data_IF_704036407967
#
_entry.id   IF_704036407967
#
_cell.length_a   1.000
_cell.length_b   1.000
_cell.length_c   1.000
_cell.angle_alpha   90.00
_cell.angle_beta   90.00
_cell.angle_gamma   90.00
#
_symmetry.space_group_name_H-M   'P 1'
#
loop_
_entity.id
_entity.type
_entity.pdbx_description
1 polymer ?
#
# COMPACT_ATOMS: atom_id res chain seq x y z
N UNK A 1 22.83 20.14 -42.22
CA UNK A 1 21.43 20.11 -41.28
C UNK A 1 22.21 19.32 -40.41
N UNK A 2 22.39 19.10 -38.90
CA UNK A 2 22.61 19.89 -37.93
C UNK A 2 22.01 19.57 -36.64
N UNK A 3 22.74 19.67 -35.44
CA UNK A 3 23.70 20.67 -34.99
C UNK A 3 24.23 20.21 -33.97
N UNK A 4 25.63 19.95 -33.20
CA UNK A 4 26.31 19.67 -32.31
C UNK A 4 26.07 20.67 -31.42
N UNK A 5 25.84 20.61 -29.93
CA UNK A 5 25.79 21.80 -29.33
C UNK A 5 27.06 21.86 -28.54
N UNK A 6 27.87 22.81 -28.05
CA UNK A 6 28.90 22.50 -27.53
C UNK A 6 28.93 22.52 -25.98
N UNK A 7 30.13 21.25 -25.17
CA UNK A 7 30.17 21.54 -24.23
C UNK A 7 31.73 23.08 -23.61
N UNK A 8 30.77 23.74 -22.71
CA UNK A 8 31.82 24.45 -22.57
C UNK A 8 32.51 24.03 -21.50
N UNK A 9 33.31 24.01 -22.14
CA UNK A 9 34.75 23.35 -20.69
C UNK A 9 35.43 24.83 -20.00
N UNK A 10 35.55 25.15 -18.80
CA UNK A 10 36.25 26.05 -18.07
C UNK A 10 37.79 25.47 -18.24
N UNK A 11 38.20 26.80 -19.08
CA UNK A 11 39.68 26.24 -18.97
C UNK A 11 40.13 28.13 -18.12
N UNK A 12 40.77 27.84 -16.82
CA UNK A 12 41.60 28.70 -16.16
C UNK A 12 42.54 29.57 -17.00
N UNK A 13 42.29 30.60 -17.26
CA UNK A 13 43.31 31.62 -17.97
C UNK A 13 43.02 33.27 -17.73
N UNK A 14 43.73 33.72 -16.89
CA UNK A 14 43.82 35.53 -17.10
C UNK A 14 43.25 35.88 -18.20
N UNK A 15 42.42 37.40 -17.84
CA UNK A 15 42.69 38.38 -18.65
C UNK A 15 41.79 39.94 -17.64
N UNK A 16 42.21 41.04 -17.96
CA UNK A 16 42.04 42.34 -17.53
C UNK A 16 40.64 42.45 -17.75
N UNK A 17 39.99 43.45 -16.64
CA UNK A 17 39.11 44.37 -16.66
C UNK A 17 38.98 45.29 -17.71
N UNK A 18 37.60 45.24 -18.08
CA UNK A 18 36.86 46.45 -18.26
C UNK A 18 35.15 46.62 -17.73
N UNK A 19 35.51 48.08 -17.07
CA UNK A 19 33.84 48.12 -16.04
C UNK A 19 33.34 48.63 -16.84
N UNK A 20 32.20 47.66 -16.91
CA UNK A 20 30.42 47.44 -17.77
C UNK A 20 29.69 46.43 -16.55
N UNK A 21 29.07 46.66 -15.69
CA UNK A 21 27.64 45.77 -15.17
C UNK A 21 27.28 44.93 -15.78
N UNK A 22 27.61 43.78 -15.85
CA UNK A 22 26.92 42.72 -16.86
C UNK A 22 25.81 42.43 -15.81
N UNK A 23 24.25 42.44 -16.00
CA UNK A 23 23.23 41.73 -14.90
C UNK A 23 23.98 40.00 -14.85
N UNK A 24 23.66 39.89 -13.81
CA UNK A 24 24.21 38.39 -13.32
C UNK A 24 22.77 37.90 -13.30
N UNK A 25 23.23 37.14 -14.84
CA UNK A 25 21.36 35.87 -14.72
C UNK A 25 21.76 35.21 -13.23
N UNK A 26 20.21 35.46 -12.53
CA UNK A 26 20.53 34.44 -11.20
C UNK A 26 21.13 32.91 -11.74
N UNK A 27 21.94 32.13 -10.78
CA UNK A 27 22.52 30.81 -11.55
C UNK A 27 21.10 29.77 -11.04
N UNK A 28 20.62 29.36 -12.19
CA UNK A 28 19.52 28.31 -12.26
C UNK A 28 20.01 27.03 -11.26
N UNK A 29 19.70 27.24 -9.56
CA UNK A 29 20.00 26.32 -8.83
C UNK A 29 18.99 24.83 -9.25
N UNK A 30 19.61 24.40 -10.43
CA UNK A 30 19.25 23.18 -10.81
C UNK A 30 19.49 22.69 -9.34
N UNK A 31 18.42 21.20 -9.47
CA UNK A 31 18.16 20.07 -8.05
C UNK A 31 19.67 19.26 -9.16
N UNK A 32 20.96 19.27 -8.26
CA UNK A 32 21.76 17.96 -8.77
C UNK A 32 21.37 16.98 -8.25
N UNK A 33 21.32 15.84 -9.50
CA UNK A 33 20.26 14.46 -9.09
C UNK A 33 21.06 13.51 -9.38
N UNK A 34 21.84 12.60 -8.76
CA UNK A 34 22.33 11.09 -8.56
C UNK A 34 21.33 10.34 -8.48
N UNK A 35 21.37 9.19 -9.47
CA UNK A 35 20.04 8.20 -9.20
C UNK A 35 21.27 6.88 -9.67
N UNK A 36 21.07 5.75 -8.61
CA UNK A 36 21.18 4.31 -8.63
C UNK A 36 20.19 3.39 -8.91
N UNK A 37 20.57 2.42 -9.91
CA UNK A 37 19.66 1.56 -9.92
C UNK A 37 19.72 0.06 -9.45
N UNK A 38 18.55 -0.52 -8.92
CA UNK A 38 19.10 -2.13 -8.45
C UNK A 38 18.02 -2.32 -8.77
N UNK A 39 18.16 -3.89 -9.32
CA UNK A 39 17.27 -4.98 -9.83
C UNK A 39 16.63 -5.58 -8.74
N UNK A 40 15.72 -5.39 -8.19
CA UNK A 40 14.50 -6.01 -7.14
C UNK A 40 14.06 -7.51 -7.51
N UNK A 41 12.89 -7.37 -8.10
CA UNK A 41 13.07 -9.07 -9.24
C UNK A 41 12.69 -8.67 -10.56
N UNK A 42 12.60 -9.61 -11.17
CA UNK A 42 12.37 -9.85 -12.84
C UNK A 42 10.36 -9.77 -12.89
N UNK A 43 9.90 -9.37 -13.72
CA UNK A 43 7.86 -9.23 -13.89
C UNK A 43 7.99 -10.05 -14.77
N UNK A 44 6.77 -10.66 -15.03
CA UNK A 44 6.29 -11.82 -15.88
C UNK A 44 5.65 -10.59 -16.88
N UNK A 45 6.02 -10.98 -17.85
CA UNK A 45 4.89 -9.71 -18.95
C UNK A 45 4.19 -10.10 -19.30
N UNK A 46 3.35 -11.12 -18.76
CA UNK A 46 1.90 -11.46 -18.61
C UNK A 46 1.02 -10.78 -17.77
N UNK A 47 2.18 -10.17 -16.77
CA UNK A 47 1.10 -9.38 -15.98
C UNK A 47 0.77 -8.31 -16.50
N UNK A 48 -0.61 -8.27 -16.63
CA UNK A 48 -2.15 -7.27 -16.97
C UNK A 48 -2.43 -6.32 -15.95
N UNK A 49 -1.80 -5.45 -15.49
CA UNK A 49 -2.13 -4.56 -14.67
C UNK A 49 -2.30 -4.76 -13.19
N UNK A 50 -1.47 -5.22 -12.19
CA UNK A 50 -1.81 -5.78 -10.83
C UNK A 50 -1.40 -4.09 -9.99
N UNK A 51 -2.10 -4.15 -8.83
CA UNK A 51 -1.53 -3.30 -7.59
C UNK A 51 -0.19 -3.77 -6.86
N UNK A 52 0.63 -2.69 -7.73
CA UNK A 52 2.35 -3.61 -7.05
C UNK A 52 2.92 -2.92 -5.99
N UNK A 53 3.10 -2.65 -5.07
CA UNK A 53 3.40 -2.67 -3.82
C UNK A 53 4.77 -2.64 -3.31
N UNK A 54 4.91 -1.43 -3.33
CA UNK A 54 7.09 -1.55 -2.72
C UNK A 54 6.63 -1.34 -0.80
N UNK A 55 7.74 -2.49 -0.09
CA UNK A 55 7.60 -1.76 1.01
C UNK A 55 8.21 -0.24 1.71
N UNK A 56 7.82 -0.11 2.69
CA UNK A 56 8.75 0.75 3.23
C UNK A 56 10.15 1.66 3.01
N UNK A 57 10.98 0.22 3.45
CA UNK A 57 12.07 0.30 3.22
C UNK A 57 13.17 -0.03 1.80
N UNK A 58 11.82 0.00 0.72
CA UNK A 58 12.18 -0.43 -0.60
C UNK A 58 12.99 -1.75 -1.08
N UNK A 59 12.76 -2.47 -0.48
CA UNK A 59 13.62 -3.75 -0.32
C UNK A 59 12.78 -5.35 -0.42
N UNK A 60 11.17 -4.50 -0.72
CA UNK A 60 10.43 -5.58 -1.20
C UNK A 60 9.56 -5.41 -2.18
N UNK A 61 8.58 -6.25 -2.75
CA UNK A 61 7.73 -5.93 -3.73
C UNK A 61 6.75 -7.26 -3.66
N UNK A 62 5.18 -6.94 -3.68
CA UNK A 62 3.97 -7.22 -3.75
C UNK A 62 3.12 -6.94 -4.68
N UNK A 63 2.46 -7.84 -5.47
CA UNK A 63 1.64 -7.29 -6.45
C UNK A 63 0.72 -8.73 -6.96
N UNK A 64 -0.47 -8.52 -6.90
CA UNK A 64 -1.21 -9.51 -7.15
C UNK A 64 -1.67 -9.87 -9.01
N UNK A 65 -1.61 -11.13 -9.20
CA UNK A 65 -1.34 -11.49 -10.23
C UNK A 65 -2.74 -12.49 -10.82
N UNK A 66 -3.49 -12.29 -11.96
CA UNK A 66 -4.67 -13.14 -12.94
C UNK A 66 -3.99 -14.31 -13.36
N UNK A 67 -3.71 -15.75 -12.94
CA UNK A 67 -3.83 -16.48 -13.56
C UNK A 67 -4.70 -17.19 -14.45
N UNK A 68 -4.86 -17.06 -15.79
CA UNK A 68 -6.08 -17.60 -16.45
C UNK A 68 -5.96 -18.91 -16.65
N UNK A 69 -7.06 -19.77 -16.22
CA UNK A 69 -7.14 -21.52 -17.01
C UNK A 69 -7.34 -21.39 -18.46
N UNK A 70 -7.30 -21.87 -19.29
CA UNK A 70 -7.50 -22.44 -20.72
C UNK A 70 -9.04 -22.60 -20.24
N UNK A 71 -9.17 -23.33 -19.35
CA UNK A 71 -10.91 -24.23 -19.06
C UNK A 71 -11.40 -23.72 -17.78
N UNK A 72 -11.30 -22.67 -16.97
CA UNK A 72 -11.55 -22.46 -15.73
C UNK A 72 -11.32 -20.78 -15.61
N UNK A 73 -12.52 -20.72 -14.91
CA UNK A 73 -12.15 -19.42 -14.36
C UNK A 73 -10.91 -18.96 -13.61
N UNK A 74 -10.73 -17.90 -14.33
CA UNK A 74 -9.30 -17.08 -13.40
C UNK A 74 -8.75 -17.08 -12.20
N UNK A 75 -7.73 -17.32 -11.69
CA UNK A 75 -7.82 -17.50 -10.20
C UNK A 75 -6.90 -15.79 -9.92
N UNK A 76 -7.16 -15.00 -8.62
CA UNK A 76 -5.92 -14.13 -8.31
C UNK A 76 -5.22 -14.79 -7.23
N UNK A 77 -4.17 -14.47 -7.87
CA UNK A 77 -2.71 -14.78 -6.81
C UNK A 77 -1.71 -13.05 -6.25
N UNK A 78 -1.69 -13.28 -4.75
CA UNK A 78 -0.80 -12.53 -4.52
C UNK A 78 0.45 -12.85 -4.70
N UNK A 79 1.92 -12.69 -4.99
CA UNK A 79 2.86 -12.84 -5.23
C UNK A 79 3.40 -11.50 -4.24
N UNK A 80 4.37 -12.20 -3.37
CA UNK A 80 5.35 -11.20 -2.71
C UNK A 80 6.61 -12.11 -2.76
N UNK A 81 7.79 -11.28 -2.71
CA UNK A 81 8.68 -11.24 -3.19
C UNK A 81 9.36 -12.23 -4.08
N UNK A 82 8.39 -12.84 -5.20
CA UNK A 82 8.70 -13.70 -6.13
C UNK A 82 8.12 -14.75 -5.55
N UNK A 83 7.65 -15.05 -4.50
CA UNK A 83 6.51 -16.03 -3.81
C UNK A 83 5.15 -16.28 -4.32
N UNK A 84 4.58 -17.32 -4.46
CA UNK A 84 3.24 -17.45 -4.88
C UNK A 84 2.23 -17.62 -3.91
N UNK A 85 1.18 -17.12 -3.40
CA UNK A 85 0.52 -17.18 -2.32
C UNK A 85 -0.57 -18.49 -2.77
N UNK A 86 -1.67 -18.49 -2.01
CA UNK A 86 -3.19 -18.99 -2.73
C UNK A 86 -3.58 -18.67 -3.63
N UNK A 87 -4.44 -19.62 -4.43
CA UNK A 87 -5.25 -18.91 -5.50
C UNK A 87 -7.00 -18.57 -4.68
N UNK A 88 -7.19 -16.89 -5.78
CA UNK A 88 -8.41 -16.72 -5.06
C UNK A 88 -9.50 -16.18 -6.31
N UNK A 89 -10.59 -15.85 -5.81
CA UNK A 89 -11.95 -15.32 -6.58
C UNK A 89 -11.70 -14.04 -7.21
N UNK A 90 -10.69 -13.42 -6.21
CA UNK A 90 -10.51 -12.16 -5.98
C UNK A 90 -9.40 -12.05 -5.02
N UNK A 91 -8.65 -11.02 -4.94
CA UNK A 91 -8.59 -9.65 -4.30
C UNK A 91 -8.81 -8.10 -4.44
N UNK A 92 -8.79 -8.22 -2.37
CA UNK A 92 -9.23 -6.80 -2.23
C UNK A 92 -8.89 -5.59 -2.60
N UNK A 93 -9.71 -4.32 -3.05
CA UNK A 93 -8.96 -3.15 -3.74
C UNK A 93 -8.08 -2.45 -2.70
N UNK A 94 -6.63 -2.00 -3.23
CA UNK A 94 -6.22 -1.30 -1.96
C UNK A 94 -5.38 -2.19 -1.18
N UNK A 95 -5.16 -3.64 -1.64
CA UNK A 95 -4.29 -4.59 -0.87
C UNK A 95 -3.32 -5.12 -2.13
N UNK A 96 -2.57 -5.59 -1.91
CA UNK A 96 -1.51 -6.48 -1.04
C UNK A 96 -1.16 -4.37 0.19
N UNK A 97 -1.12 -4.84 1.06
CA UNK A 97 -0.54 -3.91 1.97
C UNK A 97 0.84 -4.52 2.99
N UNK A 98 1.83 -3.73 2.92
CA UNK A 98 3.07 -3.82 3.62
C UNK A 98 2.74 -3.11 4.92
N UNK A 99 3.74 -3.57 6.77
CA UNK A 99 3.74 -3.16 7.71
C UNK A 99 4.89 -1.95 7.44
N UNK A 100 5.00 -0.95 8.43
CA UNK A 100 5.18 0.35 8.52
C UNK A 100 7.41 -0.56 8.65
N UNK A 101 7.56 -1.31 9.14
CA UNK A 101 8.56 -2.19 9.73
C UNK A 101 9.08 -3.08 8.25
N UNK A 102 8.31 -2.94 7.09
CA UNK A 102 8.13 -3.87 5.82
C UNK A 102 8.60 -5.12 6.28
N UNK A 103 8.67 -5.86 7.55
CA UNK A 103 8.35 -7.14 7.59
C UNK A 103 7.12 -8.11 7.13
N UNK A 104 6.14 -7.37 7.29
CA UNK A 104 4.57 -8.18 7.20
C UNK A 104 3.71 -7.50 5.69
N UNK A 105 3.29 -8.48 5.92
CA UNK A 105 2.13 -8.30 4.83
C UNK A 105 0.98 -8.47 4.60
N UNK A 106 -0.21 -8.14 4.23
CA UNK A 106 -2.27 -8.38 4.84
C UNK A 106 -2.56 -7.85 3.28
N UNK A 107 -3.87 -9.06 2.77
CA UNK A 107 -4.60 -8.65 1.91
C UNK A 107 -5.75 -8.92 2.39
N UNK A 108 -6.69 -8.61 1.70
CA UNK A 108 -7.96 -8.97 1.71
C UNK A 108 -8.58 -10.00 0.65
N UNK A 109 -9.19 -11.20 0.18
CA UNK A 109 -8.90 -12.51 -0.34
C UNK A 109 -10.47 -12.59 -0.82
N UNK A 110 -10.86 -13.06 -1.68
CA UNK A 110 -12.23 -13.63 -2.01
C UNK A 110 -12.21 -15.28 -2.62
N UNK A 111 -13.00 -15.90 -1.44
CA UNK A 111 -12.80 -17.44 -1.84
C UNK A 111 -14.56 -17.66 -1.74
N UNK A 112 -15.31 -17.85 -2.87
CA UNK A 112 -16.24 -18.35 -3.38
C UNK A 112 -17.10 -17.50 -2.97
N UNK A 113 -18.58 -16.85 -1.96
CA UNK A 113 -18.43 -16.12 -1.45
C UNK A 113 -18.19 -15.14 -0.51
N UNK A 114 -17.21 -15.98 0.22
CA UNK A 114 -16.78 -15.50 1.71
C UNK A 114 -15.39 -14.31 1.35
N UNK A 115 -15.16 -13.77 1.93
CA UNK A 115 -14.26 -13.13 2.19
C UNK A 115 -13.11 -13.37 3.27
N UNK A 116 -11.46 -13.12 3.31
CA UNK A 116 -10.83 -13.17 3.94
C UNK A 116 -9.67 -12.66 4.09
N UNK A 117 -9.06 -12.24 5.43
CA UNK A 117 -7.86 -11.37 5.11
C UNK A 117 -6.87 -12.13 5.62
N UNK A 118 -5.92 -12.49 4.37
CA UNK A 118 -4.63 -13.22 5.05
C UNK A 118 -3.53 -12.28 5.78
N UNK A 119 -2.60 -12.49 6.32
CA UNK A 119 -1.56 -12.11 7.21
C UNK A 119 -0.33 -12.98 7.08
N UNK A 120 -0.06 -12.54 6.43
CA UNK A 120 1.71 -13.49 6.49
C UNK A 120 1.75 -14.61 5.84
N UNK A 121 0.50 -14.95 5.34
CA UNK A 121 -0.13 -16.35 4.06
C UNK A 121 -1.06 -17.00 4.92
N UNK A 122 -0.91 -16.10 6.55
CA UNK A 122 -1.93 -17.22 7.10
C UNK A 122 -3.29 -16.45 6.96
N UNK A 123 -4.53 -17.57 6.39
CA UNK A 123 -5.90 -16.82 6.38
C UNK A 123 -6.56 -16.64 7.80
N UNK A 124 -7.35 -15.75 8.02
CA UNK A 124 -8.30 -15.37 8.79
C UNK A 124 -9.53 -15.95 9.00
N UNK A 125 -10.45 -15.84 9.64
CA UNK A 125 -11.39 -15.83 9.61
C UNK A 125 -12.21 -15.37 8.44
N UNK A 126 -13.58 -16.53 7.92
CA UNK A 126 -14.83 -15.75 7.13
C UNK A 126 -15.63 -14.76 7.01
N UNK A 127 -15.67 -13.96 6.43
CA UNK A 127 -16.88 -12.90 6.29
C UNK A 127 -17.68 -12.36 5.09
N UNK A 128 -18.55 -11.89 5.34
CA UNK A 128 -19.34 -11.44 3.84
C UNK A 128 -18.92 -10.51 3.55
N UNK A 129 -18.28 -9.73 3.56
CA UNK A 129 -17.19 -8.92 2.74
C UNK A 129 -16.15 -8.25 3.61
N UNK A 130 -15.13 -7.82 3.19
CA UNK A 130 -14.01 -6.27 4.12
C UNK A 130 -14.34 -5.25 3.26
N UNK A 131 -14.48 -4.54 3.69
CA UNK A 131 -14.20 -3.00 3.61
C UNK A 131 -13.29 -3.11 2.79
N UNK A 132 -13.40 -2.44 1.73
CA UNK A 132 -12.46 -1.56 0.41
C UNK A 132 -11.61 -0.60 1.72
N UNK A 133 -9.93 -1.18 1.48
CA UNK A 133 -8.88 -0.11 2.08
C UNK A 133 -9.07 0.41 3.79
N UNK A 134 -10.03 -0.73 4.18
CA UNK A 134 -10.12 -0.89 5.86
C UNK A 134 -8.80 -1.35 6.14
N UNK A 135 -8.07 -2.23 5.70
CA UNK A 135 -6.84 -2.68 5.92
C UNK A 135 -5.88 -1.82 6.81
N UNK A 136 -5.32 -2.17 7.71
CA UNK A 136 -4.28 -1.52 8.42
C UNK A 136 -3.19 -1.92 9.46
N UNK A 137 -2.09 -1.93 9.36
CA UNK A 137 -1.09 -2.42 10.24
C UNK A 137 -1.38 -1.30 11.69
N UNK A 138 -0.93 -1.58 12.93
CA UNK A 138 -0.60 -0.59 13.44
C UNK A 138 0.98 -0.18 12.98
N UNK A 139 1.19 1.42 13.89
CA UNK A 139 2.16 1.85 13.84
C UNK A 139 4.20 1.51 14.53
N UNK A 140 3.79 0.28 15.36
CA UNK A 140 4.47 -0.85 15.46
C UNK A 140 4.82 -2.23 15.08
N UNK A 141 3.69 -2.16 13.50
CA UNK A 141 3.75 -3.02 12.90
C UNK A 141 3.66 -4.77 13.61
N UNK A 142 2.77 -4.66 14.88
CA UNK A 142 2.58 -5.97 15.85
C UNK A 142 1.22 -6.29 15.11
N UNK A 143 -0.13 -5.35 15.21
CA UNK A 143 -1.04 -5.49 14.71
C UNK A 143 -1.85 -5.41 13.40
N UNK A 144 -2.46 -5.98 13.01
CA UNK A 144 -3.81 -5.94 11.99
C UNK A 144 -4.96 -5.36 11.87
N UNK A 145 -5.72 -4.06 11.58
CA UNK A 145 -6.65 -3.95 11.90
C UNK A 145 -7.86 -4.07 10.46
N UNK A 146 -8.93 -4.20 10.47
CA UNK A 146 -9.77 -4.23 9.24
C UNK A 146 -11.40 -4.19 9.87
N UNK A 147 -12.25 -4.02 9.13
CA UNK A 147 -13.74 -3.85 8.75
C UNK A 147 -14.14 -4.63 8.29
N UNK A 148 -15.29 -5.90 8.86
CA UNK A 148 -15.41 -7.01 8.42
C UNK A 148 -17.18 -6.90 8.20
N UNK A 149 -17.61 -7.39 7.24
CA UNK A 149 -19.69 -7.53 7.23
C UNK A 149 -19.84 -9.04 7.43
N UNK A 150 -20.55 -9.30 8.92
CA UNK A 150 -21.25 -10.42 9.17
C UNK A 150 -22.78 -10.22 9.28
N UNK A 151 -23.19 -10.92 8.00
CA UNK A 151 -24.77 -10.66 7.75
C UNK A 151 -24.76 -9.44 7.46
N UNK A 152 -25.94 -8.65 8.25
CA UNK A 152 -26.28 -7.33 8.19
C UNK A 152 -25.22 -6.54 9.05
N UNK A 153 -24.63 -6.89 10.01
CA UNK A 153 -23.83 -6.16 10.70
C UNK A 153 -21.84 -5.77 10.29
N UNK A 154 -21.30 -5.13 10.86
CA UNK A 154 -20.16 -4.37 10.23
C UNK A 154 -19.37 -4.71 11.99
N UNK A 155 -18.41 -4.85 11.92
CA UNK A 155 -17.36 -5.44 13.06
C UNK A 155 -15.96 -4.65 12.66
N UNK A 156 -15.22 -4.22 13.11
CA UNK A 156 -14.11 -4.32 13.28
C UNK A 156 -12.85 -5.42 14.24
N UNK A 157 -11.96 -5.78 13.25
CA UNK A 157 -11.47 -6.54 14.01
C UNK A 157 -10.15 -6.61 13.77
N UNK A 158 -9.26 -6.63 15.16
CA UNK A 158 -8.10 -6.62 15.57
C UNK A 158 -7.15 -8.06 15.93
N UNK A 159 -5.98 -8.28 14.70
CA UNK A 159 -5.38 -9.62 14.97
C UNK A 159 -6.71 -11.01 15.07
N UNK A 160 -7.55 -10.77 14.20
CA UNK A 160 -8.53 -11.90 14.29
C UNK A 160 -9.41 -12.47 15.24
N UNK A 161 -9.42 -10.99 16.29
CA UNK A 161 -10.37 -11.23 17.22
C UNK A 161 -11.30 -10.05 16.73
N UNK A 162 -12.69 -10.75 16.77
CA UNK A 162 -14.08 -9.64 16.10
C UNK A 162 -14.22 -8.85 17.65
N UNK A 163 -14.76 -7.54 17.00
CA UNK A 163 -15.33 -6.36 18.17
C UNK A 163 -16.90 -6.15 18.53
N UNK A 164 -16.92 -5.33 18.64
CA UNK A 164 -18.84 -4.90 18.97
C UNK A 164 -19.31 -4.94 17.16
N UNK A 165 -20.52 -5.21 17.33
CA UNK A 165 -21.09 -4.91 16.07
C UNK A 165 -22.02 -3.54 16.01
N UNK A 166 -21.83 -3.09 14.80
CA UNK A 166 -22.51 -2.36 14.16
C UNK A 166 -23.24 -1.98 13.26
N UNK A 167 -24.14 -1.36 13.02
CA UNK A 167 -25.00 -1.08 11.68
C UNK A 167 -24.20 -0.94 10.43
N UNK A 168 -22.97 -0.06 10.74
CA UNK A 168 -22.27 0.29 9.75
C UNK A 168 -21.21 1.41 10.03
N UNK A 169 -20.44 1.39 9.04
CA UNK A 169 -19.22 2.69 9.06
C UNK A 169 -19.26 3.62 8.20
N UNK A 170 -19.18 5.10 8.33
CA UNK A 170 -19.75 6.50 7.41
C UNK A 170 -18.69 6.36 6.50
N UNK A 171 -19.33 6.67 4.78
CA UNK A 171 -18.48 6.74 3.91
C UNK A 171 -17.89 7.56 4.38
N UNK A 172 -16.36 7.31 3.90
CA UNK A 172 -14.91 8.05 3.82
C UNK A 172 -14.40 8.29 5.09
N UNK A 173 -14.83 7.75 6.67
CA UNK A 173 -13.84 7.47 7.68
C UNK A 173 -13.05 5.94 7.16
N UNK A 174 -12.00 6.18 7.69
CA UNK A 174 -11.37 5.24 8.04
C UNK A 174 -10.81 4.59 9.20
N UNK A 175 -10.34 2.83 9.84
CA UNK A 175 -10.06 2.76 11.16
C UNK A 175 -8.49 3.76 10.95
N UNK A 176 -7.90 4.33 12.49
CA UNK A 176 -6.78 5.35 12.79
C UNK A 176 -6.07 4.14 13.61
N UNK A 177 -5.08 4.19 14.04
CA UNK A 177 -4.18 4.03 15.21
C UNK A 177 -3.98 5.39 15.43
N UNK A 178 -3.91 5.89 16.45
CA UNK A 178 -3.08 6.81 17.15
C UNK A 178 -1.70 6.41 17.72
N UNK A 179 -1.95 5.43 18.35
CA UNK A 179 -0.49 4.52 18.50
C UNK A 179 -0.65 2.49 19.01
N UNK A 180 0.42 2.07 18.83
CA UNK A 180 0.36 0.62 18.90
C UNK A 180 -1.18 0.06 19.87
N UNK A 181 -1.66 0.89 20.36
CA UNK A 181 -2.09 0.25 21.79
C UNK A 181 -3.90 0.91 21.55
N UNK A 182 -4.07 2.16 20.43
CA UNK A 182 -5.19 2.67 20.61
C UNK A 182 -5.89 2.39 19.16
N UNK A 183 -6.64 2.15 19.04
CA UNK A 183 -7.51 2.23 17.14
C UNK A 183 -8.86 3.30 17.39
N UNK A 184 -9.09 4.10 17.28
CA UNK A 184 -10.14 5.09 16.48
C UNK A 184 -10.81 4.69 15.60
N UNK A 185 -12.16 4.66 15.55
CA UNK A 185 -13.12 4.50 14.38
C UNK A 185 -14.36 5.36 14.56
N UNK A 186 -15.39 5.65 13.55
CA UNK A 186 -16.30 5.94 13.66
C UNK A 186 -17.54 4.90 13.07
N UNK A 187 -18.16 4.59 13.65
CA UNK A 187 -19.71 3.45 13.77
C UNK A 187 -21.01 4.27 13.40
N UNK A 188 -21.73 3.44 12.95
CA UNK A 188 -22.91 3.91 13.08
C UNK A 188 -23.68 2.52 13.61
N UNK A 189 -24.96 2.91 14.36
CA UNK A 189 -25.56 2.04 15.29
C UNK A 189 -27.12 2.48 15.49
N UNK A 190 -28.34 2.76 14.89
CA UNK A 190 -29.49 3.03 14.54
C UNK A 190 -29.60 4.21 14.15
N UNK A 191 -29.81 5.76 14.60
CA UNK A 191 -29.78 6.95 14.32
C UNK A 191 -28.48 7.61 15.33
N UNK A 192 -27.53 7.10 15.56
CA UNK A 192 -26.61 7.37 15.84
C UNK A 192 -24.76 7.21 15.48
N UNK A 193 -24.36 8.15 15.58
CA UNK A 193 -22.64 8.04 15.45
C UNK A 193 -21.79 7.79 17.01
N UNK A 194 -20.86 7.06 16.76
CA UNK A 194 -19.99 6.91 17.79
C UNK A 194 -19.14 7.12 17.30
N UNK A 195 -17.93 7.93 18.01
CA UNK A 195 -16.77 7.80 17.93
C UNK A 195 -16.07 6.61 19.15
N UNK A 196 -15.23 5.79 18.41
CA UNK A 196 -14.97 4.59 19.49
C UNK A 196 -13.31 4.52 19.26
N UNK A 197 -13.27 4.13 20.42
CA UNK A 197 -11.80 4.32 21.24
C UNK A 197 -11.74 2.82 21.42
N UNK A 198 -10.85 1.89 21.07
CA UNK A 198 -10.69 0.65 21.47
C UNK A 198 -8.86 0.93 21.75
N UNK A 199 -8.88 0.22 23.18
CA UNK A 199 -7.58 -0.04 24.34
C UNK A 199 -7.02 -1.01 24.13
N UNK A 200 -6.11 -1.26 23.14
CA UNK A 200 -5.42 -2.30 22.68
C UNK A 200 -4.60 -2.94 23.81
N UNK A 201 -4.63 -4.24 24.74
CA UNK A 201 -4.24 -4.86 25.72
C UNK A 201 -3.03 -5.53 24.79
N UNK A 202 -1.75 -5.77 25.39
CA UNK A 202 -0.74 -6.79 25.07
C UNK A 202 -1.16 -7.99 25.61
#
# INVERSE_FOLDING_TARGET
MGRSQAVCAVLAGVLLWSAGGVPECPAQTGVERTATEKLISWIDSSIESASLQVSPDSKRVAYETLRRGILRRGKWVVVVDGVEGKEYDGIGESSPIFSPDSKRVAYGARRGEKWVVVVDGVEGKEYDGIRKGSLIFSPDSKRVAYEARRGEKWIVVVDGVEGKEYDGFLRGTKLIFDSAHTLHYLAVRGNRIYLVEEQLRE
#
